data_IF_233607060507
#
_entry.id   IF_233607060507
#
_cell.length_a   1.000
_cell.length_b   1.000
_cell.length_c   1.000
_cell.angle_alpha   90.00
_cell.angle_beta   90.00
_cell.angle_gamma   90.00
#
_symmetry.space_group_name_H-M   'P 1'
#
loop_
_entity.id
_entity.type
_entity.pdbx_description
1 polymer ?
#
# COMPACT_ATOMS: atom_id res chain seq x y z
N UNK A 1 -5.14 3.45 0.56
CA UNK A 1 -5.45 4.85 1.77
C UNK A 1 -5.41 4.48 3.29
N UNK A 2 -6.23 3.43 3.81
CA UNK A 2 -6.49 3.35 5.00
C UNK A 2 -5.15 3.20 5.71
N UNK A 3 -4.43 2.06 5.41
CA UNK A 3 -3.31 1.75 6.44
C UNK A 3 -2.09 3.16 6.39
N UNK A 4 -2.28 3.51 5.09
CA UNK A 4 -1.27 4.92 4.69
C UNK A 4 -2.19 6.14 5.56
N UNK A 5 -3.04 6.13 6.41
CA UNK A 5 -3.47 6.60 6.67
C UNK A 5 -3.21 6.62 8.26
N UNK A 6 -3.52 5.22 8.85
CA UNK A 6 -2.92 4.95 10.33
C UNK A 6 -1.55 4.82 10.47
N UNK A 7 -0.52 4.61 9.32
CA UNK A 7 0.85 4.47 9.47
C UNK A 7 1.51 6.14 10.17
N UNK A 8 0.72 7.11 9.19
CA UNK A 8 0.84 8.80 9.25
C UNK A 8 0.33 8.97 10.79
N UNK A 9 -0.71 8.26 11.33
CA UNK A 9 -1.23 8.85 12.46
C UNK A 9 -0.76 7.97 13.73
N UNK A 10 -0.39 6.90 13.32
CA UNK A 10 0.06 5.74 14.81
C UNK A 10 1.39 5.95 14.92
N UNK A 11 2.18 6.57 13.42
CA UNK A 11 3.18 6.88 13.62
C UNK A 11 3.85 8.84 14.23
N UNK A 12 2.77 9.00 13.88
CA UNK A 12 2.74 10.67 14.44
C UNK A 12 2.77 10.38 16.01
N UNK A 13 1.78 9.76 16.42
CA UNK A 13 1.15 9.24 17.86
C UNK A 13 2.76 8.76 18.40
N UNK A 14 3.69 8.08 17.90
CA UNK A 14 4.56 6.98 18.46
C UNK A 14 6.01 8.43 18.52
N UNK A 15 5.83 9.18 17.50
CA UNK A 15 7.12 10.30 17.11
C UNK A 15 6.99 11.13 18.48
N UNK A 16 6.22 11.49 18.60
CA UNK A 16 6.09 12.36 20.07
C UNK A 16 7.16 12.23 21.32
N UNK A 17 6.72 10.89 21.92
CA UNK A 17 7.56 10.40 22.85
C UNK A 17 8.97 10.18 22.24
N UNK A 18 8.83 9.77 21.12
CA UNK A 18 10.63 9.31 20.67
C UNK A 18 11.37 10.41 20.47
N UNK A 19 10.72 11.40 19.78
CA UNK A 19 11.27 12.22 18.64
C UNK A 19 11.36 13.72 19.51
N UNK A 20 10.33 13.90 20.57
CA UNK A 20 10.08 14.91 20.77
C UNK A 20 8.78 15.52 20.17
N UNK A 21 8.68 15.23 18.59
CA UNK A 21 7.79 16.20 17.60
C UNK A 21 6.68 14.87 17.22
N UNK A 22 5.22 15.55 16.40
CA UNK A 22 4.79 14.75 16.02
C UNK A 22 4.91 14.91 14.40
N UNK A 23 5.43 16.00 14.03
CA UNK A 23 5.72 15.54 12.62
C UNK A 23 7.08 16.39 12.59
N UNK A 24 7.40 16.15 11.27
CA UNK A 24 8.86 16.78 10.66
C UNK A 24 8.03 17.05 9.61
N UNK A 25 8.58 17.86 8.76
CA UNK A 25 8.75 18.24 6.68
C UNK A 25 9.73 17.41 6.18
N UNK A 26 10.17 16.32 6.51
CA UNK A 26 11.54 15.70 6.05
C UNK A 26 11.14 14.93 4.57
N UNK A 27 11.87 14.02 4.14
CA UNK A 27 11.60 13.73 3.08
C UNK A 27 10.83 12.24 3.02
N UNK A 28 10.60 11.69 4.25
CA UNK A 28 10.37 10.67 4.46
C UNK A 28 8.61 10.62 4.89
N UNK A 29 8.47 11.35 5.86
CA UNK A 29 7.23 11.76 6.04
C UNK A 29 6.47 12.59 4.80
N UNK A 30 6.70 13.49 4.42
CA UNK A 30 6.39 13.82 2.93
C UNK A 30 5.87 13.18 1.98
N UNK A 31 6.99 12.28 1.97
CA UNK A 31 6.20 11.39 0.74
C UNK A 31 5.65 10.17 1.30
N UNK A 32 5.47 10.07 2.31
CA UNK A 32 4.17 9.11 2.98
C UNK A 32 2.90 9.86 2.70
N UNK A 33 2.97 11.41 3.18
CA UNK A 33 1.80 12.00 3.43
C UNK A 33 1.28 11.81 1.28
N UNK A 34 2.09 12.49 0.59
CA UNK A 34 1.94 12.60 -0.63
C UNK A 34 1.50 10.96 -1.29
N UNK A 35 2.02 9.93 -0.40
CA UNK A 35 1.43 8.57 -0.76
C UNK A 35 -0.13 8.08 -0.55
N UNK A 36 -0.98 8.93 0.85
CA UNK A 36 -2.12 9.20 1.06
C UNK A 36 -2.39 10.15 0.00
N UNK A 37 -2.21 10.85 -0.24
CA UNK A 37 -3.33 11.47 -1.54
C UNK A 37 -3.12 11.32 -2.78
N UNK A 38 -2.32 10.51 -3.34
CA UNK A 38 -1.82 9.26 -4.83
C UNK A 38 -3.08 8.21 -4.28
N UNK A 39 -3.41 7.50 -3.51
CA UNK A 39 -4.08 6.99 -3.41
C UNK A 39 -5.93 7.34 -3.08
N UNK A 40 -5.91 8.45 -2.15
CA UNK A 40 -7.34 9.02 -2.25
C UNK A 40 -7.85 9.70 -3.74
N UNK A 41 -6.75 10.30 -4.88
CA UNK A 41 -6.69 10.46 -6.08
C UNK A 41 -7.36 9.64 -6.63
N UNK A 42 -6.15 8.56 -6.49
CA UNK A 42 -6.37 7.02 -6.98
C UNK A 42 -7.99 6.64 -7.15
N UNK A 43 -8.51 6.33 -5.74
CA UNK A 43 -9.78 6.06 -5.54
C UNK A 43 -10.90 6.79 -5.79
N UNK A 44 -10.99 8.38 -5.67
CA UNK A 44 -11.90 9.27 -6.18
C UNK A 44 -11.90 9.05 -7.94
N UNK A 45 -10.80 9.48 -8.68
CA UNK A 45 -10.45 9.34 -10.11
C UNK A 45 -11.26 8.04 -10.79
N UNK A 46 -10.94 6.98 -9.84
CA UNK A 46 -11.62 5.77 -10.03
C UNK A 46 -13.12 5.88 -10.24
N UNK A 47 -13.65 6.50 -9.35
CA UNK A 47 -15.07 6.44 -9.19
C UNK A 47 -15.87 7.59 -9.31
N UNK A 48 -15.12 8.68 -10.14
CA UNK A 48 -15.55 10.36 -11.04
C UNK A 48 -16.52 9.55 -12.42
N UNK A 49 -15.76 8.81 -13.14
CA UNK A 49 -16.50 8.65 -14.04
C UNK A 49 -17.31 7.18 -14.49
N UNK A 50 -18.56 7.45 -15.01
CA UNK A 50 -19.50 6.62 -15.48
C UNK A 50 -19.12 5.45 -16.08
N UNK A 51 -17.93 6.21 -17.04
CA UNK A 51 -17.49 4.68 -18.34
C UNK A 51 -16.77 4.17 -17.24
N UNK A 52 -16.47 2.74 -17.43
CA UNK A 52 -15.18 2.23 -16.61
C UNK A 52 -14.07 2.01 -17.23
N UNK A 53 -14.50 2.00 -18.59
CA UNK A 53 -12.81 2.51 -19.55
C UNK A 53 -12.27 3.76 -19.24
N UNK A 54 -12.81 4.37 -19.27
CA UNK A 54 -12.35 5.69 -19.42
C UNK A 54 -11.84 5.69 -17.91
N UNK A 55 -12.32 5.56 -16.93
CA UNK A 55 -12.09 5.80 -15.39
C UNK A 55 -10.88 4.57 -14.92
N UNK A 56 -10.60 3.50 -15.80
CA UNK A 56 -9.49 2.31 -15.79
C UNK A 56 -8.51 2.99 -16.37
N UNK A 57 -8.79 3.99 -17.45
CA UNK A 57 -7.80 4.47 -17.96
C UNK A 57 -6.79 5.88 -17.48
N UNK A 58 -8.18 6.90 -16.87
CA UNK A 58 -7.54 7.71 -16.71
C UNK A 58 -6.48 7.11 -14.64
N UNK A 59 -7.11 6.31 -14.69
CA UNK A 59 -6.67 6.32 -12.82
C UNK A 59 -5.51 5.44 -13.35
N UNK A 60 -5.11 4.68 -14.57
CA UNK A 60 -4.03 3.69 -14.62
C UNK A 60 -3.14 4.64 -14.85
N UNK A 61 -3.08 5.90 -15.47
CA UNK A 61 -1.96 6.82 -15.90
C UNK A 61 -1.43 7.66 -14.35
N UNK A 62 -2.65 7.77 -13.76
CA UNK A 62 -2.53 8.27 -12.49
C UNK A 62 -1.38 7.51 -11.07
N UNK A 63 -1.64 6.34 -11.24
CA UNK A 63 -0.88 5.20 -10.58
C UNK A 63 0.98 4.99 -11.49
N UNK A 64 0.69 5.12 -13.06
CA UNK A 64 2.34 4.86 -13.21
C UNK A 64 2.76 6.11 -12.76
N UNK A 65 2.19 7.47 -13.01
CA UNK A 65 3.42 8.67 -12.64
C UNK A 65 3.14 8.41 -11.15
N UNK A 66 1.87 8.21 -10.28
CA UNK A 66 2.30 7.73 -8.62
C UNK A 66 3.56 6.85 -8.44
N UNK A 67 3.91 5.83 -9.48
CA UNK A 67 4.92 4.83 -8.80
C UNK A 67 5.65 5.44 -8.45
N UNK A 68 6.37 6.53 -9.14
CA UNK A 68 7.60 7.58 -8.77
C UNK A 68 7.98 7.42 -7.87
N UNK A 69 6.64 7.63 -6.82
CA UNK A 69 6.95 8.25 -5.42
C UNK A 69 7.66 6.59 -4.49
N UNK A 70 7.54 6.11 -4.90
CA UNK A 70 7.61 4.74 -4.32
C UNK A 70 9.37 4.40 -4.45
N UNK A 71 10.24 4.64 -5.18
CA UNK A 71 11.73 4.98 -4.34
C UNK A 71 11.61 5.98 -4.21
N UNK A 72 11.35 7.16 -3.97
CA UNK A 72 11.42 8.51 -2.87
C UNK A 72 11.49 7.88 -2.05
N UNK A 73 10.11 7.25 -1.50
CA UNK A 73 9.62 6.98 -0.65
C UNK A 73 11.18 5.60 0.32
N UNK A 74 11.33 4.71 -0.17
CA UNK A 74 12.25 3.43 0.23
C UNK A 74 13.56 4.05 0.18
N UNK A 75 13.91 5.17 -0.64
CA UNK A 75 15.19 5.95 -0.42
C UNK A 75 15.28 7.15 0.37
N UNK A 76 14.58 7.59 1.09
CA UNK A 76 14.52 8.91 1.43
C UNK A 76 14.88 8.53 3.03
N UNK A 77 15.32 6.80 3.40
CA UNK A 77 16.21 6.56 4.60
C UNK A 77 17.56 7.04 4.62
N UNK A 78 17.99 6.65 3.09
CA UNK A 78 19.52 6.78 2.63
C UNK A 78 20.01 8.05 1.91
N UNK A 79 18.90 8.88 1.55
CA UNK A 79 19.32 10.23 0.54
C UNK A 79 19.29 11.25 1.14
N UNK A 80 18.76 11.30 2.43
CA UNK A 80 18.39 12.27 3.52
C UNK A 80 19.02 12.37 5.46
N UNK A 81 19.32 13.23 5.40
CA UNK A 81 19.60 13.11 6.90
C UNK A 81 18.42 13.69 7.53
N UNK A 82 17.85 12.82 8.24
CA UNK A 82 16.37 13.17 8.82
C UNK A 82 16.51 12.68 10.48
N UNK A 83 15.69 12.94 11.43
CA UNK A 83 15.20 13.28 12.73
C UNK A 83 15.29 11.49 12.86
N UNK A 84 15.10 10.78 12.20
CA UNK A 84 14.95 9.19 12.19
C UNK A 84 16.06 8.50 11.89
N UNK A 85 16.51 7.22 12.46
CA UNK A 85 17.50 6.45 12.50
C UNK A 85 17.60 5.99 10.65
N UNK A 86 18.66 5.59 10.08
CA UNK A 86 19.34 4.85 8.95
C UNK A 86 18.48 3.44 9.03
N UNK A 87 18.80 2.50 8.59
CA UNK A 87 18.60 1.60 7.68
C UNK A 87 19.25 0.67 8.61
N UNK A 88 18.30 -0.61 9.53
CA UNK A 88 18.59 -1.25 10.43
C UNK A 88 19.19 -3.23 9.73
N UNK A 89 18.44 -2.72 8.39
CA UNK A 89 18.84 -4.07 8.19
C UNK A 89 19.33 -3.96 6.80
N UNK A 90 20.66 -4.51 6.19
CA UNK A 90 20.82 -4.69 5.06
C UNK A 90 21.17 -5.75 4.47
N UNK A 91 21.58 -6.29 3.35
CA UNK A 91 22.34 -7.51 2.30
C UNK A 91 23.21 -8.25 3.55
N UNK A 92 23.96 -7.14 3.85
CA UNK A 92 25.36 -7.81 4.70
C UNK A 92 25.19 -7.38 6.27
N UNK A 93 24.18 -6.98 6.92
CA UNK A 93 24.27 -6.35 8.40
C UNK A 93 22.66 -5.90 9.31
N UNK A 94 22.65 -7.03 9.91
CA UNK A 94 21.40 -6.31 10.76
C UNK A 94 21.86 -5.53 12.11
N UNK A 95 21.73 -4.56 12.53
CA UNK A 95 21.92 -3.62 13.49
C UNK A 95 20.59 -3.37 14.52
N UNK A 96 19.83 -4.85 14.76
CA UNK A 96 18.91 -4.46 15.88
C UNK A 96 19.20 -6.02 16.89
N UNK A 97 18.47 -5.76 17.68
CA UNK A 97 18.20 -6.76 19.28
C UNK A 97 17.75 -8.02 18.16
N UNK A 98 17.79 -9.12 18.09
CA UNK A 98 17.46 -10.28 17.75
C UNK A 98 16.12 -10.79 17.83
N UNK A 99 15.35 -10.47 18.93
CA UNK A 99 13.90 -10.43 19.46
C UNK A 99 13.22 -9.35 18.70
N UNK A 100 13.44 -8.33 18.39
CA UNK A 100 12.81 -7.01 17.08
C UNK A 100 13.31 -7.61 16.10
N UNK A 101 14.09 -8.20 15.82
CA UNK A 101 14.06 -8.79 14.14
C UNK A 101 12.98 -9.48 13.86
N UNK A 102 13.04 -10.61 14.76
CA UNK A 102 11.72 -12.01 14.94
C UNK A 102 10.80 -11.37 14.64
N UNK A 103 10.43 -10.20 15.77
CA UNK A 103 8.93 -9.32 15.41
C UNK A 103 8.97 -8.68 13.69
N UNK A 104 9.75 -8.15 13.91
CA UNK A 104 9.45 -7.32 12.16
C UNK A 104 9.42 -8.54 11.04
N UNK A 105 9.92 -9.45 10.70
CA UNK A 105 9.96 -10.50 10.35
C UNK A 105 8.76 -11.00 10.47
N UNK A 106 8.07 -11.83 11.67
CA UNK A 106 6.56 -12.16 11.75
C UNK A 106 5.70 -11.10 11.19
N UNK A 107 5.75 -10.26 11.37
CA UNK A 107 4.80 -9.19 10.89
C UNK A 107 4.62 -8.91 9.46
N UNK A 108 6.11 -8.69 9.36
CA UNK A 108 6.31 -8.38 8.00
C UNK A 108 5.97 -9.63 7.07
N UNK A 109 5.79 -11.42 7.44
CA UNK A 109 5.34 -12.16 6.51
C UNK A 109 3.64 -11.41 6.86
N UNK A 110 3.42 -12.03 8.17
CA UNK A 110 1.78 -11.91 8.15
C UNK A 110 1.44 -10.92 7.44
N UNK A 111 1.39 -9.69 7.17
CA UNK A 111 1.10 -8.59 6.75
C UNK A 111 0.95 -8.81 4.90
N UNK A 112 2.21 -9.47 4.69
CA UNK A 112 1.75 -10.04 2.89
C UNK A 112 1.35 -11.10 2.79
N UNK A 113 1.46 -11.74 3.73
CA UNK A 113 0.33 -12.85 3.10
C UNK A 113 -1.61 -12.23 3.84
N UNK A 114 -1.60 -11.89 4.48
CA UNK A 114 -3.11 -10.61 4.70
C UNK A 114 -3.07 -9.92 2.88
N UNK A 115 -1.89 -9.08 2.84
CA UNK A 115 -2.45 -8.43 1.68
C UNK A 115 -2.23 -9.50 -0.09
N UNK A 116 -1.59 -10.89 0.27
CA UNK A 116 -1.81 -11.92 -0.63
C UNK A 116 -3.36 -11.92 -0.66
N UNK A 117 -3.78 -12.62 0.50
CA UNK A 117 -5.15 -12.92 0.81
C UNK A 117 -6.02 -12.34 0.35
N UNK A 118 -6.20 -10.80 0.58
CA UNK A 118 -7.44 -9.91 0.37
C UNK A 118 -7.16 -9.86 -1.57
N UNK A 119 -5.94 -9.26 -2.05
CA UNK A 119 -6.12 -9.13 -3.32
C UNK A 119 -6.09 -10.63 -3.96
N UNK A 120 -6.75 -11.57 -3.66
CA UNK A 120 -6.95 -12.79 -4.39
C UNK A 120 -8.40 -12.84 -4.31
N UNK A 121 -8.89 -12.82 -2.99
CA UNK A 121 -10.45 -12.47 -3.01
C UNK A 121 -11.20 -11.11 -3.50
N UNK A 122 -10.08 -10.01 -3.92
CA UNK A 122 -10.81 -8.99 -4.82
C UNK A 122 -10.73 -9.74 -5.99
N UNK A 123 -9.59 -10.06 -6.59
CA UNK A 123 -9.32 -10.64 -7.87
C UNK A 123 -10.41 -11.41 -8.38
N UNK A 124 -10.79 -12.38 -7.47
CA UNK A 124 -11.78 -13.30 -7.77
C UNK A 124 -13.42 -12.64 -7.87
N UNK A 125 -13.48 -11.95 -6.53
CA UNK A 125 -14.79 -11.23 -7.13
C UNK A 125 -14.99 -10.31 -8.45
N UNK A 126 -13.59 -9.69 -8.73
CA UNK A 126 -13.94 -9.00 -9.73
C UNK A 126 -13.83 -9.86 -11.13
N UNK A 127 -13.34 -10.91 -11.23
CA UNK A 127 -13.16 -11.81 -12.20
C UNK A 127 -14.55 -11.95 -12.71
N UNK A 128 -15.38 -12.34 -11.01
CA UNK A 128 -17.34 -12.59 -11.23
C UNK A 128 -18.01 -11.60 -12.12
N UNK A 129 -17.62 -10.44 -11.50
CA UNK A 129 -18.40 -9.18 -12.16
C UNK A 129 -17.59 -9.47 -13.79
N UNK A 130 -16.82 -9.20 -14.13
CA UNK A 130 -16.34 -9.01 -15.44
C UNK A 130 -16.75 -10.21 -16.13
N UNK A 131 -17.00 -11.59 -15.97
CA UNK A 131 -17.26 -13.00 -16.79
C UNK A 131 -18.70 -13.44 -15.99
N UNK A 132 -20.00 -11.69 -15.89
CA UNK A 132 -20.86 -12.04 -15.47
C UNK A 132 -22.18 -12.80 -16.37
N UNK A 133 -21.59 -12.73 -17.67
CA UNK A 133 -21.83 -13.12 -19.17
C UNK A 133 -21.62 -14.15 -19.62
N UNK A 134 -20.42 -14.72 -19.13
CA UNK A 134 -20.33 -16.13 -19.31
C UNK A 134 -20.42 -17.28 -19.31
N UNK A 135 -20.65 -18.35 -20.02
CA UNK A 135 -21.21 -19.62 -19.98
C UNK A 135 -20.95 -20.31 -18.81
N UNK A 136 -19.36 -20.04 -18.41
CA UNK A 136 -19.23 -21.21 -17.47
C UNK A 136 -19.82 -20.07 -15.97
N UNK A 137 -19.85 -18.94 -15.91
CA UNK A 137 -20.48 -18.12 -14.51
C UNK A 137 -22.09 -18.60 -14.90
N UNK A 138 -22.55 -18.42 -15.65
CA UNK A 138 -23.99 -18.87 -15.86
C UNK A 138 -24.30 -20.51 -15.27
N UNK A 139 -23.56 -21.43 -15.46
CA UNK A 139 -23.24 -22.86 -15.50
C UNK A 139 -23.37 -22.91 -13.58
N UNK A 140 -22.15 -22.27 -13.38
CA UNK A 140 -22.34 -22.33 -11.98
C UNK A 140 -23.21 -22.01 -11.21
N UNK A 141 -23.81 -21.00 -11.61
CA UNK A 141 -24.73 -20.37 -10.92
C UNK A 141 -25.85 -21.12 -11.10
N UNK A 142 -26.56 -21.74 -12.26
CA UNK A 142 -27.39 -22.20 -12.88
C UNK A 142 -27.50 -23.81 -12.14
N UNK A 143 -26.35 -24.25 -11.63
CA UNK A 143 -25.99 -25.75 -11.01
C UNK A 143 -26.30 -26.65 -12.58
N UNK A 144 -26.06 -26.00 -13.88
CA UNK A 144 -25.72 -27.04 -14.91
C UNK A 144 -24.38 -27.73 -14.94
N UNK A 145 -24.10 -28.34 -13.87
CA UNK A 145 -22.79 -28.91 -13.91
C UNK A 145 -23.44 -30.45 -14.76
N UNK A 146 -23.05 -30.51 -15.85
CA UNK A 146 -23.45 -31.64 -16.95
C UNK A 146 -22.21 -31.53 -17.61
#
# INVERSE_FOLDING_TARGET
>A
AAFTFLALVTGAVWGKPMWGTWWVWDARLTSELILLFLYLAYISLNNAFDNPKTAAKASSVLAIVGLVNIPIIYYSVEWWNSLHQGSSVSVTKVSMQIDMFYALLLISFAFKFLYGALVLMRSRDELLVREQNSRWVKAIITGDNK
#
